data_IF_410311573010
#
_entry.id   IF_410311573010
#
_cell.length_a   1.000
_cell.length_b   1.000
_cell.length_c   1.000
_cell.angle_alpha   90.00
_cell.angle_beta   90.00
_cell.angle_gamma   90.00
#
_symmetry.space_group_name_H-M   'P 1'
#
loop_
_entity.id
_entity.type
_entity.pdbx_description
1 polymer ?
#
# COMPACT_ATOMS: atom_id res chain seq x y z
N UNK A 1 5.45 -11.31 -0.62
CA UNK A 1 5.24 -9.83 -1.34
C UNK A 1 4.21 -8.55 -0.35
N UNK A 2 4.37 -7.67 -1.16
CA UNK A 2 2.96 -6.38 0.14
C UNK A 2 1.36 -6.83 -0.02
N UNK A 3 1.03 -6.72 1.11
CA UNK A 3 -0.54 -7.17 1.32
C UNK A 3 -0.83 -6.33 2.83
N UNK A 4 -2.61 -5.73 1.94
CA UNK A 4 -3.00 -4.50 2.68
C UNK A 4 -4.56 -4.21 2.66
N UNK A 5 -4.91 -3.20 3.35
CA UNK A 5 -6.38 -3.41 2.68
C UNK A 5 -6.29 -2.37 1.21
N UNK A 6 -5.55 -1.86 1.14
CA UNK A 6 -5.03 -0.71 -0.25
C UNK A 6 -4.34 -1.56 -1.47
N UNK A 7 -3.89 -2.58 -1.08
CA UNK A 7 -3.02 -3.43 -2.41
C UNK A 7 -3.48 -4.31 -1.96
N UNK A 8 -3.73 -4.86 -3.01
CA UNK A 8 -4.81 -6.41 -2.96
C UNK A 8 -4.29 -6.80 -4.70
N UNK A 9 -3.18 -6.38 -5.11
CA UNK A 9 -3.43 -6.80 -6.56
C UNK A 9 -2.95 -8.33 -6.52
N UNK A 10 -3.06 -8.98 -5.67
CA UNK A 10 -2.74 -10.81 -5.83
C UNK A 10 -3.94 -11.47 -5.76
N UNK A 11 -5.02 -10.62 -5.40
CA UNK A 11 -5.86 -11.52 -5.05
C UNK A 11 -6.67 -11.55 -6.40
N UNK A 12 -7.48 -12.61 -7.25
CA UNK A 12 -7.34 -14.14 -6.43
C UNK A 12 -6.76 -14.90 -7.30
N UNK A 13 -5.46 -14.44 -8.24
CA UNK A 13 -4.83 -15.11 -9.00
C UNK A 13 -3.49 -15.89 -8.55
N UNK A 14 -2.42 -14.91 -8.15
CA UNK A 14 -1.56 -15.13 -7.68
C UNK A 14 -1.61 -16.87 -6.09
N UNK A 15 -2.84 -15.55 -5.27
CA UNK A 15 -3.21 -16.40 -4.51
C UNK A 15 -3.65 -18.16 -4.23
N UNK A 16 -4.50 -18.53 -5.28
CA UNK A 16 -4.77 -19.52 -6.18
C UNK A 16 -3.53 -20.69 -6.50
N UNK A 17 -3.05 -19.66 -6.76
CA UNK A 17 -1.37 -20.07 -7.85
C UNK A 17 -0.52 -20.98 -6.32
N UNK A 18 -0.25 -20.13 -5.04
CA UNK A 18 0.49 -20.04 -3.88
C UNK A 18 -0.29 -21.94 -3.57
N UNK A 19 -1.51 -21.89 -3.13
CA UNK A 19 -2.63 -22.63 -2.16
C UNK A 19 -2.47 -23.91 -3.74
N UNK A 20 -2.85 -23.95 -4.79
CA UNK A 20 -2.39 -25.22 -5.67
C UNK A 20 -0.99 -25.92 -4.92
N UNK A 21 0.42 -25.06 -5.06
CA UNK A 21 1.71 -25.21 -5.64
C UNK A 21 2.22 -25.66 -4.20
N UNK A 22 1.00 -25.25 -3.04
CA UNK A 22 1.50 -25.25 -1.85
C UNK A 22 2.64 -24.42 -1.12
N UNK A 23 3.29 -22.92 -2.47
CA UNK A 23 4.12 -22.24 -2.02
C UNK A 23 3.04 -20.87 -0.34
N UNK A 24 4.17 -20.58 0.04
CA UNK A 24 4.16 -19.53 1.46
C UNK A 24 4.11 -18.49 0.73
N UNK A 25 2.54 -17.90 1.47
CA UNK A 25 3.18 -16.34 1.09
C UNK A 25 3.27 -15.61 2.75
N UNK A 26 4.41 -14.88 2.53
CA UNK A 26 4.84 -13.79 3.48
C UNK A 26 4.01 -12.71 3.40
N UNK A 27 3.04 -12.10 3.60
CA UNK A 27 2.98 -10.67 3.85
C UNK A 27 3.71 -9.27 4.24
N UNK A 28 3.87 -8.06 3.47
CA UNK A 28 4.70 -7.27 4.22
C UNK A 28 4.16 -5.97 3.92
N UNK A 29 4.25 -5.45 5.21
CA UNK A 29 3.55 -3.78 4.55
C UNK A 29 1.89 -3.85 5.39
N UNK A 30 1.84 -4.66 6.07
CA UNK A 30 0.18 -4.53 6.42
C UNK A 30 -0.60 -3.21 6.92
N UNK A 31 -0.03 -2.19 7.47
CA UNK A 31 -0.50 -1.19 7.41
C UNK A 31 0.13 -0.20 6.44
N UNK A 32 0.68 -0.47 5.28
CA UNK A 32 0.94 -0.06 3.68
C UNK A 32 1.99 1.43 4.72
N UNK A 33 2.91 1.49 5.10
CA UNK A 33 4.27 2.23 5.87
C UNK A 33 3.46 3.40 6.98
N UNK A 34 2.20 2.60 7.58
CA UNK A 34 1.54 3.83 8.37
C UNK A 34 0.51 4.55 7.61
N UNK A 35 0.14 4.56 6.66
CA UNK A 35 -1.13 5.06 6.12
C UNK A 35 -2.18 4.44 6.92
N UNK A 36 -2.43 3.43 6.68
CA UNK A 36 -3.46 2.58 7.46
C UNK A 36 -3.65 2.36 9.38
N UNK A 37 -2.49 3.86 9.90
CA UNK A 37 -2.94 3.76 11.18
C UNK A 37 -3.52 5.69 11.01
N UNK A 38 -3.82 6.55 11.99
CA UNK A 38 -4.07 7.71 11.83
C UNK A 38 -3.42 8.96 11.87
N UNK A 39 -2.32 8.58 12.23
CA UNK A 39 -0.89 9.31 12.47
C UNK A 39 -0.68 10.34 10.96
N UNK A 40 -1.37 10.13 9.98
CA UNK A 40 -1.11 10.93 8.71
C UNK A 40 -2.49 11.73 8.35
N UNK A 41 -3.66 12.01 9.33
CA UNK A 41 -4.55 12.20 8.83
C UNK A 41 -5.09 13.80 9.42
N UNK A 42 -4.44 14.20 10.33
CA UNK A 42 -4.30 15.33 10.68
C UNK A 42 -2.95 16.73 10.25
N UNK A 43 -1.74 16.03 10.09
CA UNK A 43 -0.32 16.03 9.84
C UNK A 43 0.56 15.08 9.81
N UNK A 44 1.79 15.35 8.58
CA UNK A 44 2.84 14.31 8.95
C UNK A 44 3.72 14.31 9.90
N UNK A 45 3.18 13.64 10.80
CA UNK A 45 4.14 13.40 12.15
C UNK A 45 5.74 13.61 12.18
N UNK A 46 6.76 14.43 12.59
CA UNK A 46 8.11 14.70 12.78
C UNK A 46 8.50 13.33 13.08
N UNK A 47 9.61 12.81 12.35
CA UNK A 47 10.42 12.15 11.91
C UNK A 47 9.69 10.46 11.56
N UNK A 48 8.51 10.56 10.86
CA UNK A 48 7.79 9.75 9.91
C UNK A 48 8.76 8.97 9.31
N UNK A 49 8.26 8.17 8.33
CA UNK A 49 9.06 7.91 7.44
C UNK A 49 9.11 8.50 6.25
N UNK A 50 7.23 8.86 6.41
CA UNK A 50 6.92 9.73 5.32
C UNK A 50 8.00 11.45 4.31
N UNK A 51 8.07 11.82 6.18
CA UNK A 51 8.64 12.65 6.30
C UNK A 51 10.47 12.60 5.76
N UNK A 52 10.86 11.27 6.37
CA UNK A 52 12.47 11.24 6.47
C UNK A 52 12.57 11.15 5.01
N UNK A 53 12.12 10.04 4.16
CA UNK A 53 12.10 9.65 3.15
C UNK A 53 10.85 9.91 2.00
N UNK A 54 10.64 10.67 1.50
CA UNK A 54 8.75 11.22 0.75
C UNK A 54 9.30 10.54 -0.46
N UNK A 55 10.37 10.66 -1.10
CA UNK A 55 10.11 9.90 -2.65
C UNK A 55 10.12 8.40 -2.38
N UNK A 56 10.66 7.63 -1.22
CA UNK A 56 11.05 6.51 -0.98
C UNK A 56 9.51 5.88 -0.87
N UNK A 57 8.80 6.23 -0.13
CA UNK A 57 7.56 5.97 0.81
C UNK A 57 6.58 6.18 0.37
N UNK A 58 6.27 7.46 -0.66
CA UNK A 58 5.35 7.77 -1.06
C UNK A 58 4.18 6.77 -1.95
N UNK A 59 4.29 6.01 -2.48
CA UNK A 59 3.73 4.80 -2.93
C UNK A 59 2.16 5.00 -2.41
N UNK A 60 2.11 5.07 -1.44
CA UNK A 60 0.39 5.04 -0.97
C UNK A 60 0.09 6.31 -0.42
N UNK A 61 0.82 7.49 -0.68
CA UNK A 61 -0.05 8.83 -0.50
C UNK A 61 -0.57 9.73 -1.43
N UNK A 62 -0.58 8.91 -2.86
CA UNK A 62 -1.72 9.50 -3.74
C UNK A 62 -3.50 9.41 -3.19
N UNK A 63 -4.02 10.71 -4.12
CA UNK A 63 -4.70 11.14 -3.82
C UNK A 63 -6.25 9.84 -3.54
N UNK A 64 -5.98 8.70 -4.57
CA UNK A 64 -7.25 7.51 -4.52
C UNK A 64 -6.50 6.46 -3.13
N UNK A 65 -5.61 6.60 -2.96
CA UNK A 65 -5.05 5.42 -1.69
C UNK A 65 -5.58 6.66 -0.43
N UNK A 66 -5.64 7.82 -0.32
CA UNK A 66 -5.90 9.08 0.86
C UNK A 66 -7.58 8.68 0.63
N UNK A 67 -8.14 8.21 -0.37
CA UNK A 67 -9.77 8.59 -0.19
C UNK A 67 -10.04 7.19 0.06
N UNK A 68 -9.29 6.16 0.19
CA UNK A 68 -10.09 4.51 0.23
C UNK A 68 -9.33 4.35 1.81
N UNK A 69 -8.73 4.73 1.86
CA UNK A 69 -8.29 5.05 3.76
C UNK A 69 -9.22 5.59 4.39
N UNK A 70 -9.38 6.85 4.04
CA UNK A 70 -10.66 7.73 4.70
C UNK A 70 -11.46 6.85 5.11
N UNK A 71 -12.13 6.01 3.56
CA UNK A 71 -14.00 5.10 3.78
C UNK A 71 -13.30 4.37 4.84
N UNK A 72 -12.00 3.33 5.02
CA UNK A 72 -11.58 2.44 5.62
C UNK A 72 -11.55 2.86 7.10
N UNK A 73 -11.29 3.97 7.61
CA UNK A 73 -11.37 4.45 8.56
C UNK A 73 -12.65 5.36 9.61
N UNK A 74 -13.73 5.59 8.37
CA UNK A 74 -14.38 5.85 8.64
C UNK A 74 -15.49 4.07 9.31
N UNK A 75 -15.55 3.05 8.04
CA UNK A 75 -15.65 1.89 8.75
C UNK A 75 -14.83 1.35 9.94
N UNK A 76 -13.39 2.11 10.48
CA UNK A 76 -12.98 1.08 11.95
C UNK A 76 -13.84 1.94 12.62
N UNK A 77 -14.00 3.22 12.84
CA UNK A 77 -14.69 3.88 14.24
C UNK A 77 -16.08 3.56 14.35
N UNK A 78 -16.70 3.37 13.04
CA UNK A 78 -18.46 3.09 13.05
C UNK A 78 -18.63 1.69 14.10
N UNK A 79 -17.15 0.85 14.24
CA UNK A 79 -17.06 -0.47 14.66
C UNK A 79 -16.46 -0.56 16.13
N UNK A 80 -16.24 0.56 16.41
CA UNK A 80 -15.13 0.80 17.75
C UNK A 80 -13.80 0.59 17.47
N UNK A 81 -13.06 0.31 16.30
CA UNK A 81 -11.81 -0.53 16.34
C UNK A 81 -10.80 0.83 15.75
N UNK A 82 -9.81 0.47 16.62
CA UNK A 82 -8.69 1.46 15.55
C UNK A 82 -8.11 0.96 13.97
N UNK A 83 -7.77 2.13 13.35
CA UNK A 83 -7.76 1.74 12.09
C UNK A 83 -6.66 0.27 11.24
N UNK A 84 -5.21 0.83 12.34
CA UNK A 84 -4.48 -0.09 12.47
C UNK A 84 -5.12 -1.68 13.11
N UNK A 85 -5.67 -1.84 13.61
CA UNK A 85 -6.09 -3.22 14.10
C UNK A 85 -7.18 -3.78 13.20
N UNK A 86 -7.79 -3.39 12.83
CA UNK A 86 -8.74 -3.94 11.91
C UNK A 86 -8.40 -4.13 10.33
N UNK A 87 -7.50 -3.29 10.01
CA UNK A 87 -6.11 -3.67 8.92
C UNK A 87 -5.30 -4.65 9.02
N UNK A 88 -4.83 -5.23 10.02
CA UNK A 88 -3.84 -6.10 10.74
C UNK A 88 -5.03 -7.02 10.67
N UNK A 89 -5.70 -7.00 11.28
CA UNK A 89 -6.60 -8.17 11.58
C UNK A 89 -7.32 -9.17 10.17
N UNK A 90 -7.85 -8.03 9.25
CA UNK A 90 -8.12 -8.56 8.21
C UNK A 90 -7.18 -9.11 7.20
N UNK A 91 -5.55 -8.74 7.61
CA UNK A 91 -4.40 -9.13 7.01
C UNK A 91 -4.46 -10.71 7.82
N UNK A 92 -4.34 -10.81 8.78
CA UNK A 92 -3.87 -12.22 9.06
C UNK A 92 -4.35 -13.05 9.31
N UNK A 93 -5.90 -12.98 9.33
CA UNK A 93 -6.87 -13.87 9.21
C UNK A 93 -7.17 -14.56 7.63
N UNK A 94 -6.62 -13.93 6.90
CA UNK A 94 -6.01 -14.29 5.45
C UNK A 94 -5.42 -15.89 5.28
N UNK A 95 -6.49 -16.81 4.70
CA UNK A 95 -6.24 -18.41 4.65
C UNK A 95 -4.99 -18.79 4.15
N UNK A 96 -4.40 -17.53 3.11
CA UNK A 96 -3.62 -17.88 2.06
C UNK A 96 -2.08 -17.05 2.67
N UNK A 97 -2.49 -16.31 3.27
CA UNK A 97 -1.01 -15.88 4.32
C UNK A 97 -0.45 -16.31 5.32
N UNK A 98 0.81 -16.67 5.02
CA UNK A 98 1.36 -18.22 5.91
C UNK A 98 1.90 -17.32 7.23
N UNK A 99 2.42 -16.12 7.08
CA UNK A 99 2.42 -15.14 8.08
C UNK A 99 2.94 -13.48 7.64
N UNK A 100 2.59 -12.92 8.16
CA UNK A 100 2.90 -11.28 8.28
C UNK A 100 3.64 -10.84 8.63
N UNK A 101 4.49 -10.19 8.22
CA UNK A 101 6.04 -9.46 8.26
C UNK A 101 5.20 -7.92 8.86
N UNK A 102 5.81 -8.04 10.06
CA UNK A 102 5.27 -6.42 10.79
C UNK A 102 7.12 -5.65 11.31
N UNK A 103 6.54 -4.31 11.17
CA UNK A 103 7.61 -3.23 11.68
C UNK A 103 7.00 -2.26 12.81
N UNK A 104 8.00 -2.19 14.02
CA UNK A 104 7.38 -1.31 15.50
C UNK A 104 8.15 -0.39 15.44
N UNK A 105 8.32 0.72 15.83
CA UNK A 105 8.99 1.75 16.45
C UNK A 105 9.10 1.78 18.12
N UNK A 106 8.31 1.23 18.52
CA UNK A 106 8.38 1.21 20.07
C UNK A 106 7.58 0.10 20.74
N UNK A 107 7.84 -0.44 22.15
CA UNK A 107 6.84 -1.77 22.57
C UNK A 107 5.79 -1.51 22.72
N UNK A 108 4.68 -0.78 22.33
CA UNK A 108 3.56 0.32 22.73
C UNK A 108 3.07 -0.67 21.42
N UNK A 109 3.59 -0.13 20.38
CA UNK A 109 2.78 -0.11 19.09
C UNK A 109 3.39 -1.88 18.48
N UNK A 110 4.06 -2.76 19.09
CA UNK A 110 4.38 -3.82 18.95
C UNK A 110 3.00 -4.62 19.88
N UNK A 111 2.90 -3.94 20.85
CA UNK A 111 1.66 -4.96 21.93
C UNK A 111 0.54 -4.49 21.18
N UNK A 112 0.15 -3.19 20.37
CA UNK A 112 -0.97 -3.36 19.68
C UNK A 112 -0.79 -4.08 18.57
N UNK A 113 -0.31 -3.98 17.93
CA UNK A 113 0.15 -5.53 16.56
C UNK A 113 -0.37 -6.84 16.77
N UNK A 114 0.27 -7.32 18.01
CA UNK A 114 0.28 -8.79 18.75
C UNK A 114 -1.38 -9.20 18.81
N UNK A 115 -1.51 -8.17 19.94
CA UNK A 115 -3.32 -7.77 20.32
C UNK A 115 -4.09 -8.07 19.01
N UNK A 116 -3.72 -7.27 18.14
CA UNK A 116 -4.52 -7.23 16.25
C UNK A 116 -5.20 -8.86 15.90
N UNK A 117 -4.00 -9.51 16.48
CA UNK A 117 -4.10 -10.77 15.93
C UNK A 117 -5.48 -11.99 16.62
N UNK A 118 -5.83 -11.23 17.61
CA UNK A 118 -6.74 -12.31 18.46
C UNK A 118 -8.09 -11.25 17.80
N UNK A 119 -8.52 -10.21 17.15
CA UNK A 119 -9.74 -9.48 16.68
C UNK A 119 -10.15 -10.64 15.69
N UNK A 120 -11.39 -10.40 15.83
CA UNK A 120 -12.15 -11.09 14.47
C UNK A 120 -12.99 -10.22 14.47
N UNK A 121 -12.95 -10.21 12.91
CA UNK A 121 -13.79 -8.90 11.78
C UNK A 121 -15.13 -10.43 11.84
N UNK A 122 -16.36 -9.41 11.76
CA UNK A 122 -17.05 -10.39 11.96
C UNK A 122 -17.63 -10.07 10.20
N UNK A 123 -18.74 -10.95 9.38
CA UNK A 123 -18.63 -10.71 8.33
C UNK A 123 -19.54 -9.50 7.73
N UNK A 124 -19.95 -9.01 8.44
CA UNK A 124 -20.45 -7.49 7.67
C UNK A 124 -19.33 -6.67 7.56
N UNK A 125 -18.36 -6.36 8.08
CA UNK A 125 -17.09 -5.88 8.01
C UNK A 125 -16.07 -5.99 6.95
N UNK A 126 -15.67 -7.73 7.38
CA UNK A 126 -15.61 -8.13 6.17
C UNK A 126 -16.14 -7.62 4.38
N UNK A 127 -17.43 -7.56 3.93
CA UNK A 127 -18.32 -7.01 3.59
C UNK A 127 -18.05 -5.58 3.04
N UNK A 128 -17.96 -4.96 3.97
CA UNK A 128 -17.42 -3.61 3.74
C UNK A 128 -16.54 -3.58 3.07
N UNK A 129 -15.47 -3.75 3.56
CA UNK A 129 -13.94 -3.44 3.49
C UNK A 129 -13.98 -4.23 2.05
N UNK A 130 -15.00 -5.44 1.69
CA UNK A 130 -14.62 -6.36 0.36
C UNK A 130 -15.43 -5.06 -0.58
N UNK A 131 -16.45 -4.55 -0.42
CA UNK A 131 -17.18 -3.06 -0.89
C UNK A 131 -16.33 -1.94 -1.60
N UNK A 132 -15.65 -1.35 -0.22
CA UNK A 132 -14.81 -0.25 -0.09
C UNK A 132 -13.87 -0.58 -0.96
N UNK A 133 -12.70 -1.51 -1.86
CA UNK A 133 -12.06 -2.48 -2.12
C UNK A 133 -12.72 -2.30 -3.73
N UNK A 134 -13.74 -2.67 -4.04
CA UNK A 134 -14.31 -3.00 -5.03
C UNK A 134 -14.83 -1.29 -5.87
N UNK A 135 -15.13 -0.45 -4.97
CA UNK A 135 -14.68 0.71 -5.59
C UNK A 135 -13.31 1.68 -5.50
N UNK A 136 -12.66 1.11 -5.11
CA UNK A 136 -11.28 1.79 -5.30
C UNK A 136 -10.06 0.59 -5.64
N UNK A 137 -9.94 -0.12 -6.52
CA UNK A 137 -9.34 -1.12 -7.03
C UNK A 137 -7.57 -0.55 -7.30
N UNK A 138 -6.86 -1.12 -6.87
CA UNK A 138 -5.66 -0.88 -6.69
C UNK A 138 -5.19 0.39 -6.45
N UNK A 139 -5.49 0.99 -5.45
CA UNK A 139 -5.50 2.91 -5.92
C UNK A 139 -3.95 3.35 -5.22
N UNK A 140 -2.95 2.42 -5.33
CA UNK A 140 -1.88 2.48 -5.06
C UNK A 140 -1.16 2.95 -6.61
N UNK A 141 -1.40 2.32 -7.72
CA UNK A 141 -1.41 2.57 -8.82
C UNK A 141 -1.22 3.74 -10.09
N UNK A 142 -1.80 4.47 -9.05
CA UNK A 142 -1.82 6.33 -9.55
C UNK A 142 -0.08 7.09 -9.30
N UNK A 143 0.31 6.42 -8.23
CA UNK A 143 1.91 6.65 -7.88
C UNK A 143 2.44 5.25 -8.49
N UNK A 144 2.45 4.20 -8.60
CA UNK A 144 2.98 3.20 -9.37
C UNK A 144 3.40 3.81 -10.82
N UNK A 145 2.34 3.79 -11.20
CA UNK A 145 2.69 4.57 -12.64
C UNK A 145 3.52 5.50 -13.12
N UNK A 146 4.67 5.36 -12.37
CA UNK A 146 6.07 6.55 -12.74
C UNK A 146 5.54 6.79 -14.34
N UNK A 147 6.11 5.37 -15.12
CA UNK A 147 5.91 5.62 -16.60
C UNK A 147 4.94 6.06 -17.29
N UNK A 148 3.41 6.84 -16.78
CA UNK A 148 2.70 7.79 -17.46
C UNK A 148 3.19 8.97 -17.47
N UNK A 149 3.57 9.54 -15.90
CA UNK A 149 4.12 10.44 -15.56
C UNK A 149 5.49 10.93 -16.16
N UNK A 150 6.09 10.14 -16.74
CA UNK A 150 7.85 9.86 -17.36
C UNK A 150 6.83 10.60 -18.89
N UNK A 151 5.88 9.49 -19.48
CA UNK A 151 5.69 10.02 -20.92
C UNK A 151 4.99 11.61 -20.95
N UNK A 152 4.08 11.73 -19.95
CA UNK A 152 3.38 13.08 -20.19
C UNK A 152 4.30 14.50 -19.97
N UNK A 153 6.06 14.12 -18.97
CA UNK A 153 6.86 15.09 -19.37
C UNK A 153 7.30 15.25 -20.25
N UNK A 154 8.05 13.94 -20.95
CA UNK A 154 8.50 13.54 -22.12
C UNK A 154 7.83 14.44 -23.37
N UNK A 155 6.54 13.95 -23.57
CA UNK A 155 5.84 14.73 -24.22
C UNK A 155 5.76 16.25 -24.58
N UNK A 156 5.75 17.11 -23.17
CA UNK A 156 5.94 18.33 -22.88
C UNK A 156 7.41 18.90 -23.22
N UNK A 157 8.26 18.04 -23.02
CA UNK A 157 9.41 18.30 -23.17
C UNK A 157 9.98 18.75 -24.41
N UNK A 158 9.24 17.46 -25.50
CA UNK A 158 8.96 17.40 -26.58
C UNK A 158 8.63 18.93 -27.61
N UNK A 159 7.10 19.30 -26.70
CA UNK A 159 6.41 20.29 -27.01
C UNK A 159 7.22 21.60 -26.76
N UNK A 160 8.19 21.67 -25.58
CA UNK A 160 9.04 23.06 -25.52
C UNK A 160 10.25 22.80 -26.28
N UNK A 161 10.30 22.02 -27.29
CA UNK A 161 11.58 22.22 -28.24
C UNK A 161 12.67 21.61 -27.78
N UNK A 162 12.95 21.16 -26.65
CA UNK A 162 13.86 20.49 -26.00
C UNK A 162 14.51 19.06 -25.84
N UNK A 163 14.24 18.46 -27.03
CA UNK A 163 14.43 17.16 -27.57
C UNK A 163 16.03 16.55 -27.53
N UNK A 164 16.28 17.38 -26.38
CA UNK A 164 17.86 17.06 -26.47
C UNK A 164 17.88 16.53 -24.66
N UNK A 165 17.21 17.02 -24.54
CA UNK A 165 17.03 17.06 -22.36
C UNK A 165 16.19 15.72 -22.23
N UNK A 166 15.15 15.57 -23.48
CA UNK A 166 14.18 14.38 -23.28
C UNK A 166 15.20 13.21 -23.75
N UNK A 167 15.97 13.14 -24.68
CA UNK A 167 16.86 11.62 -24.76
C UNK A 167 17.83 11.31 -23.42
N UNK A 168 18.54 12.49 -23.09
CA UNK A 168 18.89 12.40 -21.75
C UNK A 168 18.69 11.54 -20.39
N UNK A 169 17.14 12.35 -20.29
CA UNK A 169 16.62 11.71 -19.52
C UNK A 169 16.15 10.46 -19.81
N UNK A 170 16.11 9.78 -20.89
CA UNK A 170 15.34 8.55 -21.50
C UNK A 170 16.18 7.14 -21.27
N UNK A 171 17.17 7.73 -21.51
CA UNK A 171 18.51 7.05 -21.39
C UNK A 171 19.10 6.79 -19.77
N UNK A 172 19.02 7.67 -19.04
CA UNK A 172 19.24 7.32 -17.54
C UNK A 172 17.79 6.93 -16.96
N UNK A 173 16.48 6.46 -17.41
CA UNK A 173 15.51 6.20 -17.09
C UNK A 173 15.72 4.37 -16.91
N UNK A 174 15.94 4.57 -18.80
CA UNK A 174 16.03 3.26 -19.48
C UNK A 174 17.06 2.23 -18.46
N UNK A 175 18.41 2.86 -18.52
CA UNK A 175 19.60 2.22 -17.55
C UNK A 175 19.22 1.82 -16.01
N UNK A 176 18.29 2.88 -15.42
CA UNK A 176 17.71 2.58 -14.50
C UNK A 176 17.00 1.49 -14.23
N UNK A 177 15.70 1.43 -15.23
CA UNK A 177 14.95 0.17 -15.38
C UNK A 177 15.43 -1.15 -15.49
N UNK A 178 16.54 -1.31 -16.55
CA UNK A 178 17.48 -2.62 -17.05
C UNK A 178 18.19 -3.04 -15.26
N UNK A 179 18.73 -1.97 -14.51
CA UNK A 179 19.59 -2.28 -13.62
C UNK A 179 18.58 -2.56 -12.03
N UNK A 180 17.22 -2.58 -12.24
CA UNK A 180 16.45 -3.04 -11.60
C UNK A 180 15.84 -4.63 -11.75
N UNK A 181 16.43 -5.05 -12.93
CA UNK A 181 15.55 -6.28 -13.46
C UNK A 181 18.01 -7.15 -13.22
N UNK A 182 18.63 -7.12 -12.51
CA UNK A 182 19.63 -7.80 -12.35
C UNK A 182 19.50 -7.81 -10.54
#
# INVERSE_FOLDING_TARGET
>A
NRYNLIYRNYDPELINFCKINQISFLGYSPLAFGMLTEKYFSNIKANSRLELYPDYFNRYSGKASKNAVIKYLNLSRSNKLELAQMSLSYCVNKSFLTSSIIGSTNLKQLSEIIESVNIELNQKIIEKINFIHSENINPTLEREFKLYNYFKRAAKLIFDGRFFDFYKKSVKFFKKLLRLNQ
#
